data_IF_307354714425
#
_entry.id   IF_307354714425
#
_cell.length_a   1.000
_cell.length_b   1.000
_cell.length_c   1.000
_cell.angle_alpha   90.00
_cell.angle_beta   90.00
_cell.angle_gamma   90.00
#
_symmetry.space_group_name_H-M   'P 1'
#
loop_
_entity.id
_entity.type
_entity.pdbx_description
1 polymer ?
#
# COMPACT_ATOMS: atom_id res chain seq x y z
N UNK A 1 -13.43 -32.33 7.25
CA UNK A 1 -13.58 -31.51 6.01
C UNK A 1 -13.27 -30.51 6.92
N UNK A 2 -11.94 -29.77 6.85
CA UNK A 2 -11.17 -29.21 7.41
C UNK A 2 -12.01 -27.15 6.84
N UNK A 3 -12.25 -26.56 7.65
CA UNK A 3 -12.82 -25.40 6.61
C UNK A 3 -11.10 -24.68 6.00
N UNK A 4 -10.81 -24.74 5.05
CA UNK A 4 -9.51 -23.95 4.58
C UNK A 4 -9.97 -22.56 4.55
N UNK A 5 -9.60 -22.05 5.92
CA UNK A 5 -9.23 -20.71 5.87
C UNK A 5 -8.74 -20.13 4.53
N UNK A 6 -9.08 -19.59 3.52
CA UNK A 6 -8.63 -18.74 2.61
C UNK A 6 -7.57 -17.50 3.18
N UNK A 7 -6.63 -18.61 2.68
CA UNK A 7 -4.56 -16.91 3.66
C UNK A 7 -4.52 -16.12 3.21
N UNK A 8 -6.44 -15.38 3.22
CA UNK A 8 -6.40 -13.54 3.38
C UNK A 8 -6.43 -13.17 4.40
N UNK A 9 -5.16 -12.38 4.70
CA UNK A 9 -4.62 -11.90 6.08
C UNK A 9 -4.53 -12.59 7.18
N UNK A 10 -3.28 -12.83 7.06
CA UNK A 10 -2.18 -13.16 8.51
C UNK A 10 -2.03 -12.08 9.15
N UNK A 11 -2.39 -11.96 10.38
CA UNK A 11 -2.61 -10.77 11.23
C UNK A 11 -1.12 -10.26 11.41
N UNK A 12 0.18 -10.70 11.49
CA UNK A 12 1.55 -10.41 10.97
C UNK A 12 1.69 -9.89 10.00
N UNK A 13 1.24 -10.05 9.01
CA UNK A 13 1.56 -9.07 7.77
C UNK A 13 0.68 -7.91 7.68
N UNK A 14 -0.21 -7.58 8.56
CA UNK A 14 -1.75 -7.08 8.54
C UNK A 14 -0.66 -5.62 9.29
N UNK A 15 -0.15 -6.24 10.22
CA UNK A 15 0.35 -5.58 11.30
C UNK A 15 1.88 -4.78 10.47
N UNK A 16 2.34 -5.80 10.04
CA UNK A 16 3.77 -5.31 8.84
C UNK A 16 2.90 -3.83 8.50
N UNK A 17 2.35 -4.18 7.88
CA UNK A 17 1.86 -3.41 6.42
C UNK A 17 1.06 -1.86 7.22
N UNK A 18 0.29 -2.24 8.20
CA UNK A 18 -0.14 -0.71 8.97
C UNK A 18 0.91 0.15 9.40
N UNK A 19 2.18 -0.61 9.92
CA UNK A 19 3.29 0.57 10.55
C UNK A 19 3.94 0.76 9.55
N UNK A 20 4.15 0.24 8.21
CA UNK A 20 4.79 0.34 7.06
C UNK A 20 4.15 1.63 6.27
N UNK A 21 2.61 1.41 6.52
CA UNK A 21 1.65 2.67 6.04
C UNK A 21 1.90 3.73 6.53
N UNK A 22 1.31 3.84 7.86
CA UNK A 22 1.77 4.51 9.02
C UNK A 22 2.99 5.47 9.16
N UNK A 23 4.30 4.86 8.89
CA UNK A 23 5.72 5.41 8.38
C UNK A 23 5.59 6.26 6.89
N UNK A 24 5.22 5.70 5.84
CA UNK A 24 4.43 5.95 4.31
C UNK A 24 3.98 7.65 4.55
N UNK A 25 2.66 7.18 5.33
CA UNK A 25 1.88 8.56 5.68
C UNK A 25 2.55 9.79 6.02
N UNK A 26 3.43 9.38 7.35
CA UNK A 26 3.98 10.56 8.20
C UNK A 26 4.97 11.46 6.50
N UNK A 27 6.38 10.44 6.21
CA UNK A 27 6.76 10.83 5.02
C UNK A 27 5.82 11.49 4.24
N UNK A 28 4.79 11.43 3.69
CA UNK A 28 3.77 11.71 3.04
C UNK A 28 3.01 13.25 3.15
N UNK A 29 2.93 13.57 4.29
CA UNK A 29 2.56 14.64 5.13
C UNK A 29 3.48 15.56 5.30
N UNK A 30 4.40 15.20 5.75
CA UNK A 30 5.69 16.18 5.58
C UNK A 30 6.25 16.44 3.84
N UNK A 31 6.28 15.63 3.09
CA UNK A 31 6.02 16.46 1.34
C UNK A 31 5.23 17.12 1.21
N UNK A 32 3.98 16.91 2.01
CA UNK A 32 2.53 17.68 1.33
C UNK A 32 2.69 19.02 2.12
N UNK A 33 3.09 18.89 3.72
CA UNK A 33 3.45 20.49 4.13
C UNK A 33 4.35 21.34 3.54
N UNK A 34 5.48 20.65 2.96
CA UNK A 34 6.28 21.63 2.92
C UNK A 34 5.95 22.11 1.11
N UNK A 35 5.28 21.49 0.71
CA UNK A 35 4.56 21.82 -0.64
C UNK A 35 3.23 22.78 -0.31
N UNK A 36 2.68 22.68 0.61
CA UNK A 36 1.40 23.59 1.41
C UNK A 36 1.81 24.64 1.90
N UNK A 37 3.40 24.51 2.68
CA UNK A 37 4.16 25.88 3.12
C UNK A 37 4.52 26.65 1.70
N UNK A 38 5.12 26.17 1.27
CA UNK A 38 6.33 26.98 -0.45
C UNK A 38 5.21 27.49 -0.95
N UNK A 39 4.16 26.94 -1.32
CA UNK A 39 2.90 27.71 -2.33
C UNK A 39 2.14 28.18 -1.52
N UNK A 40 1.46 28.49 -0.61
CA UNK A 40 1.28 29.34 0.63
C UNK A 40 1.59 30.81 0.43
N UNK A 41 3.33 30.62 0.54
CA UNK A 41 4.09 31.49 0.90
C UNK A 41 4.26 32.39 -0.59
N UNK A 42 4.11 31.26 -1.61
CA UNK A 42 4.23 31.98 -2.97
C UNK A 42 2.74 32.75 -3.35
N UNK A 43 1.79 32.14 -3.13
CA UNK A 43 0.72 32.92 -3.43
C UNK A 43 0.56 33.89 -2.49
N UNK A 44 0.98 33.77 -1.28
CA UNK A 44 0.78 35.26 -0.49
C UNK A 44 1.75 36.80 -1.26
N UNK A 45 2.89 36.46 -1.88
CA UNK A 45 3.25 37.35 -2.24
C UNK A 45 3.41 37.81 -3.61
N UNK A 46 2.25 36.87 -4.78
CA UNK A 46 1.56 36.97 -6.40
C UNK A 46 0.54 37.73 -5.96
N UNK A 47 -0.41 36.77 -4.78
CA UNK A 47 -1.95 36.91 -5.16
C UNK A 47 -2.88 37.55 -3.99
N UNK A 48 -3.41 38.99 -4.80
CA UNK A 48 -4.02 40.02 -3.59
C UNK A 48 -5.38 39.08 -2.86
N UNK A 49 -6.04 38.30 -3.77
CA UNK A 49 -7.08 37.19 -3.61
C UNK A 49 -6.69 36.26 -2.18
N UNK A 50 -5.51 35.76 -2.49
CA UNK A 50 -5.22 34.80 -1.39
C UNK A 50 -4.71 35.56 0.40
N UNK A 51 -4.17 37.35 -0.14
CA UNK A 51 -4.02 38.18 1.02
C UNK A 51 -5.05 38.32 1.70
N UNK A 52 -6.52 38.38 0.58
CA UNK A 52 -7.43 38.97 1.40
C UNK A 52 -8.43 37.81 2.19
N UNK A 53 -8.33 36.53 1.67
CA UNK A 53 -9.06 35.26 2.30
C UNK A 53 -8.86 35.24 3.60
N UNK A 54 -9.82 34.48 4.37
CA UNK A 54 -10.22 34.03 5.69
C UNK A 54 -9.31 32.82 5.85
N UNK A 55 -9.13 32.80 7.56
CA UNK A 55 -7.94 32.26 8.09
C UNK A 55 -8.51 30.58 7.86
N UNK A 56 -9.76 30.21 7.83
CA UNK A 56 -10.10 28.95 7.72
C UNK A 56 -9.72 28.26 6.22
N UNK A 57 -9.89 29.31 4.77
CA UNK A 57 -9.50 28.19 3.62
C UNK A 57 -7.88 28.71 3.71
N UNK A 58 -7.12 29.14 4.24
CA UNK A 58 -5.49 28.80 4.31
C UNK A 58 -5.44 27.78 5.12
N UNK A 59 -5.71 27.68 6.08
CA UNK A 59 -5.79 26.17 6.62
C UNK A 59 -6.55 25.21 6.06
N UNK A 60 -7.73 25.21 5.43
CA UNK A 60 -7.75 24.26 4.43
C UNK A 60 -7.35 23.70 3.19
N UNK A 61 -6.65 24.64 3.00
CA UNK A 61 -5.59 24.24 1.25
C UNK A 61 -4.38 23.84 2.13
N UNK A 62 -3.59 23.79 3.15
CA UNK A 62 -2.68 23.14 4.09
C UNK A 62 -2.95 22.07 4.00
N UNK A 63 -4.37 21.62 4.34
CA UNK A 63 -4.76 20.23 4.87
C UNK A 63 -5.19 19.78 3.65
N UNK A 64 -5.36 20.02 2.49
CA UNK A 64 -5.40 19.60 1.05
C UNK A 64 -4.20 19.48 0.70
N UNK A 65 -3.29 20.01 0.95
CA UNK A 65 -1.39 19.33 0.65
C UNK A 65 -1.31 18.54 1.10
N UNK A 66 -1.73 18.66 2.77
CA UNK A 66 -1.27 17.59 3.55
C UNK A 66 -1.63 15.70 3.41
N UNK A 67 -3.07 15.95 2.78
CA UNK A 67 -3.71 15.10 2.58
C UNK A 67 -3.44 14.54 1.51
N UNK A 68 -2.90 15.36 0.32
CA UNK A 68 -2.86 14.64 -0.88
C UNK A 68 -1.39 13.89 -1.19
N UNK A 69 -0.31 14.69 -0.08
CA UNK A 69 0.80 14.23 0.32
C UNK A 69 0.84 12.37 0.88
N UNK A 70 0.00 12.92 1.63
CA UNK A 70 -0.12 11.02 2.07
C UNK A 70 -0.83 10.27 1.58
N UNK A 71 -1.63 10.80 0.36
CA UNK A 71 -2.73 9.73 -0.25
C UNK A 71 -1.57 8.83 -1.53
N UNK A 72 -0.57 10.06 -2.03
CA UNK A 72 0.24 9.51 -3.16
C UNK A 72 1.56 8.21 -2.80
N UNK A 73 1.80 8.64 -1.18
CA UNK A 73 3.26 8.56 -0.69
C UNK A 73 2.47 7.01 -0.10
N UNK A 74 1.01 6.27 0.43
CA UNK A 74 0.67 5.88 0.82
C UNK A 74 0.52 4.53 -0.26
N UNK A 75 -0.50 5.17 -1.67
CA UNK A 75 -0.29 3.89 -2.90
C UNK A 75 0.41 3.64 -3.09
N UNK A 76 1.86 4.27 -3.18
CA UNK A 76 2.70 3.97 -3.55
C UNK A 76 3.47 2.46 -2.70
N UNK A 77 3.49 2.45 -1.31
CA UNK A 77 3.89 2.15 -0.64
C UNK A 77 2.68 0.46 -0.88
N UNK A 78 1.84 0.44 -1.10
CA UNK A 78 0.77 -0.88 -0.97
C UNK A 78 0.99 -1.32 -2.27
N UNK A 79 1.27 -0.56 -3.15
CA UNK A 79 1.72 -1.33 -4.72
C UNK A 79 3.40 -1.82 -4.35
N UNK A 80 3.59 -1.67 -3.78
CA UNK A 80 5.29 -2.01 -3.51
C UNK A 80 5.11 -3.64 -2.75
N UNK A 81 3.99 -3.34 -1.78
CA UNK A 81 3.82 -4.58 -0.56
C UNK A 81 3.28 -5.09 -1.34
N UNK A 82 2.31 -4.90 -2.55
CA UNK A 82 1.27 -5.80 -3.26
C UNK A 82 2.82 -6.70 -4.18
N UNK A 83 3.64 -6.08 -4.80
CA UNK A 83 4.78 -6.80 -5.57
C UNK A 83 5.64 -7.49 -4.43
N UNK A 84 6.35 -7.48 -3.35
CA UNK A 84 6.81 -8.14 -2.45
C UNK A 84 6.18 -9.21 -2.36
N UNK A 85 4.99 -9.44 -1.69
CA UNK A 85 3.70 -10.51 -1.40
C UNK A 85 3.77 -11.53 -2.28
N UNK A 86 3.64 -10.88 -3.66
CA UNK A 86 3.53 -11.54 -4.89
C UNK A 86 4.66 -12.69 -5.30
N UNK A 87 5.87 -11.54 -4.91
CA UNK A 87 7.31 -12.61 -5.40
C UNK A 87 7.81 -13.33 -4.27
N UNK A 88 7.06 -13.28 -2.73
CA UNK A 88 7.41 -14.12 -1.89
C UNK A 88 6.40 -15.25 -1.93
N UNK A 89 5.27 -15.18 -2.31
CA UNK A 89 4.26 -16.19 -2.38
C UNK A 89 5.34 -17.12 -3.79
N UNK A 90 5.38 -16.39 -5.02
CA UNK A 90 5.97 -17.05 -6.11
C UNK A 90 7.12 -18.27 -5.68
N UNK A 91 8.33 -17.34 -4.80
CA UNK A 91 9.35 -18.46 -4.27
C UNK A 91 8.42 -19.49 -3.13
N UNK A 92 8.16 -18.83 -2.03
CA UNK A 92 7.06 -20.11 -1.54
C UNK A 92 6.64 -21.67 -2.67
N UNK A 93 5.69 -20.65 -3.46
CA UNK A 93 5.16 -22.13 -4.24
C UNK A 93 6.50 -22.64 -5.25
N UNK A 94 7.34 -22.16 -5.25
CA UNK A 94 8.42 -22.94 -5.77
C UNK A 94 9.38 -23.80 -4.87
N UNK A 95 9.26 -23.49 -3.81
CA UNK A 95 10.11 -24.33 -3.08
C UNK A 95 9.40 -25.79 -2.43
N UNK A 96 7.56 -25.31 -2.81
CA UNK A 96 6.78 -26.60 -2.19
C UNK A 96 6.91 -27.43 -3.38
N UNK A 97 7.24 -27.02 -4.64
CA UNK A 97 6.89 -27.59 -5.99
C UNK A 97 8.44 -28.44 -6.08
N UNK A 98 9.67 -28.19 -5.35
CA UNK A 98 10.60 -28.65 -5.55
C UNK A 98 10.97 -29.62 -4.24
N UNK A 99 9.99 -29.11 -3.21
CA UNK A 99 9.57 -30.50 -1.96
C UNK A 99 9.20 -31.54 -2.67
N UNK A 100 7.97 -31.26 -3.27
CA UNK A 100 6.88 -32.31 -3.66
C UNK A 100 7.78 -33.20 -4.83
N UNK A 101 8.75 -32.29 -5.98
CA UNK A 101 9.65 -33.29 -6.60
C UNK A 101 11.03 -34.45 -5.64
N UNK A 102 11.63 -33.85 -4.82
CA UNK A 102 12.49 -34.23 -4.15
C UNK A 102 11.75 -35.43 -3.05
N UNK A 103 10.20 -35.31 -2.80
CA UNK A 103 9.39 -36.95 -2.01
C UNK A 103 8.74 -37.50 -3.45
N UNK A 104 9.73 -37.70 -4.53
CA UNK A 104 8.91 -38.55 -5.70
C UNK A 104 7.11 -38.37 -5.79
N UNK A 105 7.12 -37.44 -5.48
CA UNK A 105 5.13 -37.52 -5.14
C UNK A 105 5.01 -36.22 -6.29
N UNK A 106 4.59 -36.83 -7.73
CA UNK A 106 4.34 -36.38 -9.11
C UNK A 106 2.53 -35.61 -8.68
N UNK A 107 3.03 -34.50 -8.05
CA UNK A 107 1.67 -33.69 -8.61
C UNK A 107 1.05 -33.59 -10.17
N UNK A 108 0.17 -34.79 -10.70
CA UNK A 108 -0.17 -34.61 -12.34
C UNK A 108 -0.46 -33.36 -12.08
N UNK A 109 -0.33 -31.96 -12.99
CA UNK A 109 -1.01 -31.17 -13.07
C UNK A 109 -2.76 -30.88 -13.16
N UNK A 110 -3.57 -32.03 -13.33
CA UNK A 110 -4.74 -32.35 -13.71
C UNK A 110 -5.55 -32.12 -12.40
N UNK A 111 -5.05 -31.86 -11.17
CA UNK A 111 -5.76 -32.74 -9.90
C UNK A 111 -5.71 -31.23 -9.21
N UNK A 112 -4.90 -30.06 -9.33
CA UNK A 112 -4.77 -28.71 -8.71
C UNK A 112 -5.37 -28.18 -9.71
N UNK A 113 -5.95 -27.93 -11.25
CA UNK A 113 -6.61 -27.05 -11.81
C UNK A 113 -8.19 -27.71 -11.71
N UNK A 114 -8.98 -28.73 -11.22
CA UNK A 114 -9.72 -29.16 -11.22
C UNK A 114 -10.32 -28.85 -9.42
N UNK A 115 -9.57 -28.78 -8.47
CA UNK A 115 -9.45 -28.31 -7.11
C UNK A 115 -10.20 -26.89 -6.96
N UNK A 116 -9.82 -26.00 -8.13
CA UNK A 116 -10.09 -24.54 -7.79
C UNK A 116 -10.97 -24.00 -9.02
N UNK A 117 -11.44 -25.26 -9.29
CA UNK A 117 -13.14 -24.46 -10.73
C UNK A 117 -14.15 -25.08 -9.79
N UNK A 118 -14.14 -26.31 -8.86
CA UNK A 118 -15.34 -27.38 -8.35
C UNK A 118 -15.49 -26.27 -6.69
N UNK A 119 -16.20 -25.65 -6.55
CA UNK A 119 -16.92 -25.38 -5.79
C UNK A 119 -16.02 -24.49 -3.81
#
# INVERSE_FOLDING_TARGET
>A
MGQVKPIHYDEATISQLTRELAIASCIGALKGAAIGITSALLLRTFSPVYRNVRTQVKVFYHCAWISMGVVVQADKQVISFQERYYRDEMVRRARILDEAADRGIFLEEDAAAISTTSN
#
